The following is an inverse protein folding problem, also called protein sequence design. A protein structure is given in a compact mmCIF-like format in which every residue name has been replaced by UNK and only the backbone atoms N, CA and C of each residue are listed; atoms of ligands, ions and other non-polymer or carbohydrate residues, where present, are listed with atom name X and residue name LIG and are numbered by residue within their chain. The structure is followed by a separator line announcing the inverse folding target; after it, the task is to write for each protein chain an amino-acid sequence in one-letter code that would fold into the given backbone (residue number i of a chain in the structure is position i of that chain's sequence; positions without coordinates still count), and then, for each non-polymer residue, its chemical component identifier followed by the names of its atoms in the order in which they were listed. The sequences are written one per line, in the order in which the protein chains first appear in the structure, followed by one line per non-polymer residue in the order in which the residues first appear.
data_IF_515626139932
#
_entry.id   IF_515626139932
#
_cell.length_a   1.000
_cell.length_b   1.000
_cell.length_c   1.000
_cell.angle_alpha   90.00
_cell.angle_beta   90.00
_cell.angle_gamma   90.00
#
_symmetry.space_group_name_H-M   'P 1'
#
loop_
_entity.id
_entity.type
_entity.pdbx_description
1 polymer ?
#
# COMPACT_ATOMS: atom_id res chain seq x y z
N UNK A 1 16.12 -14.56 0.75
CA UNK A 1 17.16 -13.47 0.94
C UNK A 1 18.36 -13.74 1.40
N UNK A 2 19.62 -12.94 0.87
CA UNK A 2 20.80 -13.19 1.62
C UNK A 2 21.48 -11.69 1.51
N UNK A 3 22.17 -11.49 2.51
CA UNK A 3 22.93 -9.96 2.44
C UNK A 3 23.56 -9.44 1.47
N UNK A 4 24.17 -10.37 0.44
CA UNK A 4 24.66 -9.94 -1.28
C UNK A 4 22.80 -9.39 -2.04
N UNK A 5 22.14 -9.88 -1.47
CA UNK A 5 20.52 -9.26 -2.02
C UNK A 5 20.20 -7.77 -1.80
N UNK A 6 20.63 -7.84 -0.30
CA UNK A 6 20.17 -6.12 0.10
C UNK A 6 21.21 -5.34 -0.69
N UNK A 7 22.47 -5.15 -0.41
CA UNK A 7 23.42 -5.12 -1.07
C UNK A 7 23.11 -4.63 -2.27
N UNK A 8 22.91 -5.46 -3.62
CA UNK A 8 22.42 -5.16 -4.53
C UNK A 8 20.92 -3.92 -4.90
N UNK A 9 19.90 -4.01 -3.56
CA UNK A 9 18.76 -3.49 -3.32
C UNK A 9 18.98 -1.75 -2.97
N UNK A 10 20.00 -2.01 -2.15
CA UNK A 10 20.66 -0.18 -1.49
C UNK A 10 20.94 0.30 -3.23
N UNK A 11 21.88 -0.49 -4.07
CA UNK A 11 22.45 0.09 -4.87
C UNK A 11 21.24 0.51 -6.47
N UNK A 12 20.24 -0.27 -6.24
CA UNK A 12 18.60 -0.28 -6.96
C UNK A 12 18.29 1.27 -6.54
N UNK A 13 18.25 1.29 -5.00
CA UNK A 13 17.84 2.71 -4.03
C UNK A 13 18.03 3.31 -4.73
N UNK A 14 19.83 3.44 -4.32
CA UNK A 14 20.64 5.04 -4.62
C UNK A 14 20.39 5.61 -6.21
N UNK A 15 20.31 4.83 -7.24
CA UNK A 15 20.27 4.57 -8.34
C UNK A 15 18.75 5.71 -8.71
N UNK A 16 18.11 5.52 -7.96
CA UNK A 16 16.70 6.53 -7.96
C UNK A 16 16.80 7.54 -7.06
N UNK A 17 17.16 7.35 -5.61
CA UNK A 17 17.26 8.53 -4.96
C UNK A 17 18.26 8.50 -4.58
N UNK A 18 19.17 9.98 -5.02
CA UNK A 18 20.19 10.35 -4.87
C UNK A 18 20.64 10.53 -3.13
N UNK A 19 19.42 10.77 -2.63
CA UNK A 19 20.25 11.12 -1.18
C UNK A 19 19.73 9.57 -0.25
N UNK A 20 19.34 8.91 -0.99
CA UNK A 20 19.56 7.16 -0.36
C UNK A 20 21.12 7.30 0.42
N UNK A 21 21.44 7.18 1.88
CA UNK A 21 22.42 6.75 2.20
C UNK A 21 22.95 5.29 2.59
N UNK A 22 24.13 4.84 1.90
CA UNK A 22 25.01 4.18 1.81
C UNK A 22 26.17 4.09 2.49
N UNK A 23 26.66 3.73 3.75
CA UNK A 23 28.11 3.58 4.28
C UNK A 23 29.04 3.34 3.46
N UNK A 24 29.68 4.03 3.59
CA UNK A 24 31.19 4.05 2.34
C UNK A 24 32.14 3.65 3.47
N UNK A 25 33.56 3.81 2.48
CA UNK A 25 34.93 3.27 3.41
C UNK A 25 34.62 4.07 4.97
N UNK A 26 35.28 3.39 5.44
CA UNK A 26 35.37 3.49 7.08
C UNK A 26 34.46 3.40 8.05
N UNK A 27 33.02 2.78 7.49
CA UNK A 27 31.87 2.97 8.30
C UNK A 27 31.65 1.22 7.29
N UNK A 28 32.49 0.24 7.60
CA UNK A 28 31.88 -0.84 7.65
C UNK A 28 31.25 -1.51 8.15
N UNK A 29 31.22 -1.71 9.70
CA UNK A 29 30.07 -2.11 10.71
C UNK A 29 28.44 -1.46 10.20
N UNK A 30 28.80 0.29 9.86
CA UNK A 30 27.53 0.73 9.85
C UNK A 30 26.91 -0.01 8.75
N UNK A 31 27.59 -0.09 7.70
CA UNK A 31 27.23 -0.70 6.72
C UNK A 31 26.69 -2.10 6.95
N UNK A 32 27.12 -2.83 8.09
CA UNK A 32 27.10 -4.42 8.12
C UNK A 32 25.47 -4.23 9.11
N UNK A 33 25.49 -3.43 10.08
CA UNK A 33 24.37 -2.89 10.89
C UNK A 33 23.11 -2.57 9.93
N UNK A 34 23.48 -1.86 9.10
CA UNK A 34 22.44 -1.42 7.96
C UNK A 34 21.88 -2.71 7.45
N UNK A 35 22.24 -3.34 6.63
CA UNK A 35 22.15 -4.65 6.02
C UNK A 35 21.67 -5.22 6.96
N UNK A 36 21.55 -5.58 7.72
CA UNK A 36 21.22 -6.82 8.86
C UNK A 36 19.99 -6.32 9.58
N UNK A 37 20.00 -5.24 9.34
CA UNK A 37 18.42 -4.13 9.46
C UNK A 37 17.16 -4.89 8.56
N UNK A 38 17.58 -4.11 7.60
CA UNK A 38 17.25 -4.54 6.31
C UNK A 38 16.84 -5.88 6.25
N UNK A 39 17.62 -7.29 6.62
CA UNK A 39 17.18 -8.72 5.96
C UNK A 39 16.79 -8.89 7.56
N UNK A 40 16.19 -8.40 8.57
CA UNK A 40 15.20 -8.87 9.25
C UNK A 40 13.93 -8.87 8.71
N UNK A 41 13.85 -7.56 8.18
CA UNK A 41 12.16 -7.27 7.06
C UNK A 41 12.25 -7.96 6.15
N UNK A 42 13.44 -8.42 5.50
CA UNK A 42 12.81 -8.96 4.16
C UNK A 42 13.32 -10.56 4.09
N UNK A 43 13.67 -10.83 5.32
CA UNK A 43 13.65 -12.58 5.50
C UNK A 43 12.59 -13.11 5.05
N UNK A 44 12.65 -14.16 4.51
CA UNK A 44 11.78 -14.98 4.06
C UNK A 44 11.10 -14.33 2.26
N UNK A 45 11.18 -13.29 2.34
CA UNK A 45 10.72 -12.56 0.84
C UNK A 45 11.50 -13.03 -0.44
N UNK A 46 10.98 -13.23 -1.70
CA UNK A 46 11.68 -13.70 -2.42
C UNK A 46 12.15 -12.31 -3.06
N UNK A 47 13.80 -12.28 -3.62
CA UNK A 47 14.24 -11.22 -4.27
C UNK A 47 13.55 -10.45 -5.17
N UNK A 48 12.47 -11.06 -6.16
CA UNK A 48 11.76 -10.93 -7.61
C UNK A 48 10.71 -10.19 -6.77
N UNK A 49 10.27 -10.28 -5.36
CA UNK A 49 9.08 -10.05 -5.05
C UNK A 49 9.41 -8.34 -4.73
N UNK A 50 9.99 -7.96 -3.74
CA UNK A 50 11.22 -6.91 -3.43
C UNK A 50 11.53 -6.33 -4.77
N UNK A 51 11.80 -6.75 -5.56
CA UNK A 51 12.50 -5.59 -6.64
C UNK A 51 11.41 -5.14 -7.30
N UNK A 52 10.08 -6.31 -7.72
CA UNK A 52 8.72 -6.05 -8.36
C UNK A 52 8.17 -4.78 -7.34
N UNK A 53 7.98 -4.76 -5.87
CA UNK A 53 7.61 -3.73 -5.17
C UNK A 53 8.36 -2.50 -5.38
N UNK A 54 9.66 -2.76 -4.99
CA UNK A 54 10.28 -1.28 -5.48
C UNK A 54 9.97 -0.93 -6.73
N UNK A 55 9.96 -1.51 -8.04
CA UNK A 55 9.42 -0.96 -9.00
C UNK A 55 8.04 -0.32 -9.21
N UNK A 56 7.01 -0.95 -8.59
CA UNK A 56 5.60 -0.07 -7.99
C UNK A 56 6.04 1.10 -7.59
N UNK A 57 6.78 0.59 -6.30
CA UNK A 57 6.65 1.96 -5.09
C UNK A 57 7.78 2.99 -6.48
N UNK A 58 8.52 3.54 -6.70
CA UNK A 58 9.05 4.16 -7.58
C UNK A 58 8.57 4.31 -8.70
N UNK A 59 7.37 4.09 -9.54
CA UNK A 59 6.78 4.13 -10.37
C UNK A 59 5.56 5.30 -9.99
N UNK A 60 5.58 5.46 -8.36
CA UNK A 60 4.55 6.71 -7.82
C UNK A 60 5.21 7.65 -7.50
N UNK A 61 4.66 9.02 -8.44
CA UNK A 61 5.06 9.71 -8.27
C UNK A 61 5.09 10.66 -7.01
N UNK A 62 3.98 10.13 -6.29
CA UNK A 62 4.32 10.80 -4.76
C UNK A 62 5.50 10.71 -3.71
N UNK A 63 5.78 9.40 -4.45
CA UNK A 63 7.18 8.76 -3.58
C UNK A 63 8.54 9.64 -3.80
N UNK A 64 8.41 10.62 -2.84
CA UNK A 64 9.96 11.37 -3.21
C UNK A 64 10.90 11.04 -2.42
N UNK A 65 10.31 9.81 -1.77
CA UNK A 65 11.59 9.45 -0.70
C UNK A 65 12.23 8.02 -0.74
N UNK A 66 12.65 7.14 -0.82
CA UNK A 66 13.25 5.88 -0.37
C UNK A 66 12.30 5.30 0.67
N UNK A 67 12.02 3.88 -0.06
CA UNK A 67 11.16 3.25 0.20
C UNK A 67 11.77 2.71 2.05
N UNK A 68 11.38 2.27 2.89
CA UNK A 68 11.60 1.36 4.15
C UNK A 68 11.50 0.17 3.53
N UNK A 69 12.15 -0.74 4.33
CA UNK A 69 12.27 -2.21 3.70
C UNK A 69 11.10 -2.89 4.27
N UNK A 70 10.26 -2.20 5.00
CA UNK A 70 8.51 -3.16 5.41
C UNK A 70 8.21 -2.60 4.18
N UNK A 71 8.12 -1.52 3.45
CA UNK A 71 7.27 -1.50 2.30
C UNK A 71 7.27 -2.36 1.55
N UNK A 72 8.64 -2.70 1.11
CA UNK A 72 8.83 -3.89 0.02
C UNK A 72 8.84 -5.22 0.85
N UNK A 73 8.57 -5.37 1.93
CA UNK A 73 8.55 -7.00 2.59
C UNK A 73 6.57 -7.23 2.56
N UNK A 74 6.01 -6.03 2.22
CA UNK A 74 4.37 -6.45 1.62
C UNK A 74 4.18 -7.50 0.55
N UNK A 75 3.30 -8.44 1.12
CA UNK A 75 2.71 -9.33 -0.19
C UNK A 75 1.66 -8.86 -0.75
N UNK A 76 1.13 -9.77 -1.70
CA UNK A 76 0.14 -9.48 -2.36
C UNK A 76 -1.53 -9.39 -1.29
N UNK A 77 -1.17 -10.40 -0.25
CA UNK A 77 -2.51 -11.03 0.61
C UNK A 77 -2.22 -9.35 1.49
N UNK A 78 -1.16 -9.16 1.81
CA UNK A 78 -1.16 -8.05 2.66
C UNK A 78 -1.74 -6.36 2.00
N UNK A 79 -1.58 -6.62 0.79
CA UNK A 79 -2.15 -5.20 -0.08
C UNK A 79 -3.85 -5.66 -0.43
N UNK A 80 -3.94 -6.72 -0.41
CA UNK A 80 -5.34 -7.18 -0.85
C UNK A 80 -6.12 -6.69 0.42
N UNK A 81 -6.05 -7.35 1.80
CA UNK A 81 -6.22 -7.24 3.08
C UNK A 81 -6.69 -5.60 3.34
N UNK A 82 -5.34 -4.87 3.27
CA UNK A 82 -5.30 -3.13 3.08
C UNK A 82 -6.71 -2.46 1.98
N UNK A 83 -6.31 -3.05 0.89
CA UNK A 83 -7.72 -2.65 0.09
C UNK A 83 -9.02 -2.75 0.12
N UNK A 84 -9.39 -4.09 1.07
CA UNK A 84 -10.54 -4.40 1.71
C UNK A 84 -10.28 -3.50 2.50
N UNK A 85 -9.97 -3.37 3.39
CA UNK A 85 -10.32 -2.08 4.78
C UNK A 85 -10.73 -0.84 3.92
N UNK A 86 -9.79 -0.60 3.37
CA UNK A 86 -10.02 1.00 2.75
C UNK A 86 -11.21 1.10 1.91
N UNK A 87 -11.61 0.05 1.16
CA UNK A 87 -12.78 0.37 0.57
C UNK A 87 -14.11 0.08 1.40
N UNK A 88 -14.11 -0.90 2.72
CA UNK A 88 -15.18 -1.15 3.31
C UNK A 88 -15.08 0.46 4.33
N UNK A 89 -14.21 1.03 4.60
CA UNK A 89 -14.18 2.67 5.36
C UNK A 89 -14.76 3.36 3.73
N UNK A 90 -14.52 3.58 2.61
CA UNK A 90 -14.79 4.61 1.80
C UNK A 90 -16.57 4.32 1.99
N UNK A 91 -16.72 2.96 1.80
CA UNK A 91 -18.49 2.63 1.36
C UNK A 91 -19.04 3.08 2.67
N UNK A 92 -18.73 2.73 3.75
CA UNK A 92 -19.11 3.29 5.17
C UNK A 92 -19.05 5.03 5.20
N UNK A 93 -18.29 5.84 4.60
CA UNK A 93 -18.47 7.05 4.43
C UNK A 93 -19.51 7.62 3.34
N UNK A 94 -19.45 6.73 2.29
CA UNK A 94 -20.22 7.12 1.32
C UNK A 94 -21.96 6.54 1.65
N UNK A 95 -22.31 5.36 2.39
CA UNK A 95 -23.35 5.98 2.69
C UNK A 95 -23.43 6.51 3.94
N UNK A 96 -22.61 6.96 4.51
CA UNK A 96 -23.10 8.37 5.75
C UNK A 96 -23.74 9.41 4.94
N UNK A 97 -23.02 9.51 4.01
CA UNK A 97 -23.37 10.84 3.15
C UNK A 97 -24.53 10.58 2.33
N UNK A 98 -24.88 9.43 2.11
CA UNK A 98 -26.02 9.31 1.22
C UNK A 98 -27.37 9.01 2.14
N UNK A 99 -26.79 8.59 3.60
CA UNK A 99 -27.78 9.38 4.95
C UNK A 99 -28.45 10.74 5.15
N UNK A 100 -27.18 11.34 5.01
CA UNK A 100 -27.27 12.54 5.21
C UNK A 100 -28.25 13.67 4.50
N UNK A 101 -27.88 12.91 2.47
CA UNK A 101 -28.21 14.15 1.92
C UNK A 101 -29.18 13.20 1.39
N UNK A 102 -29.62 12.06 2.05
CA UNK A 102 -31.44 11.62 1.24
C UNK A 102 -32.74 12.69 1.55
N UNK A 103 -32.84 13.03 1.04
CA UNK A 103 -34.58 13.69 0.61
C UNK A 103 -35.46 12.14 0.99
N UNK A 104 -36.24 12.55 2.12
CA UNK A 104 -37.24 11.09 1.85
C UNK A 104 -38.10 11.66 0.77
N UNK A 105 -38.90 10.09 0.18
CA UNK A 105 -39.83 9.83 -1.16
C UNK A 105 -41.27 11.12 -0.95
N UNK A 106 -41.50 12.13 -1.84
CA UNK A 106 -42.68 12.64 -1.73
C UNK A 106 -43.85 12.23 -0.87
N UNK A 107 -44.37 12.59 -0.19
CA UNK A 107 -45.67 12.14 0.07
C UNK A 107 -46.74 11.26 -0.78
N UNK A 108 -46.89 10.02 -0.70
CA UNK A 108 -47.92 9.77 -1.16
C UNK A 108 -47.26 8.92 -2.60
N UNK A 109 -45.67 8.63 -2.71
CA UNK A 109 -45.03 7.75 -3.79
C UNK A 109 -45.52 6.46 -3.34
N UNK A 110 -45.37 6.03 -1.88
CA UNK A 110 -45.18 5.28 -2.04
C UNK A 110 -46.84 4.07 -1.58
N UNK A 111 -47.75 5.30 -1.31
CA UNK A 111 -48.84 4.52 -1.47
C UNK A 111 -49.25 4.25 -2.81
N UNK A 112 -48.60 5.66 -3.81
CA UNK A 112 -49.37 4.83 -5.28
C UNK A 112 -48.42 3.57 -6.03
N UNK A 113 -47.25 3.29 -5.38
CA UNK A 113 -46.42 1.92 -5.77
C UNK A 113 -47.20 0.43 -5.26
N UNK A 114 -47.69 0.65 -3.86
CA UNK A 114 -47.96 -0.52 -3.28
C UNK A 114 -50.01 -0.58 -3.76
N UNK A 115 -50.32 1.12 -4.56
CA UNK A 115 -51.83 0.51 -5.34
C UNK A 115 -51.27 0.62 -6.95
N UNK A 116 -49.72 0.19 -7.40
CA UNK A 116 -49.71 0.04 -8.64
C UNK A 116 -49.54 -1.24 -8.75
N UNK A 117 -48.83 -2.47 -7.70
CA UNK A 117 -48.33 -3.55 -7.56
C UNK A 117 -49.62 -4.24 -7.31
N UNK A 118 -50.78 -3.89 -6.27
CA UNK A 118 -51.88 -4.83 -6.11
C UNK A 118 -52.93 -4.51 -7.00
N UNK A 119 -52.69 -4.04 -8.51
CA UNK A 119 -53.73 -4.16 -9.34
C UNK A 119 -53.57 -4.94 -10.84
N UNK A 120 -52.86 -6.04 -10.28
CA UNK A 120 -52.23 -6.94 -11.55
C UNK A 120 -53.21 -8.39 -11.03
#
# INVERSE_FOLDING_TARGET
MEKRDVTMLFKRIKRVYSLFYIPGAGQEDELRQMIDDWLRYLRGVPVETVNKNLDKYVSNPDNKQPPHPGILARSTADRYQEFLRNSATHFAEDMAEMNTKAVPPPAGLLERVKNSVSGK
#
